data_IF_442976579646
#
_entry.id   IF_442976579646
#
_cell.length_a   1.000
_cell.length_b   1.000
_cell.length_c   1.000
_cell.angle_alpha   90.00
_cell.angle_beta   90.00
_cell.angle_gamma   90.00
#
_symmetry.space_group_name_H-M   'P 1'
#
loop_
_entity.id
_entity.type
_entity.pdbx_description
1 polymer ?
#
# COMPACT_ATOMS: atom_id res chain seq x y z
N UNK A 1 25.43 -4.24 -25.24
CA UNK A 1 25.57 -4.03 -23.84
C UNK A 1 23.91 -5.10 -23.33
N UNK A 2 23.44 -5.50 -23.65
CA UNK A 2 22.84 -7.05 -23.21
C UNK A 2 23.47 -7.89 -22.44
N UNK A 3 25.00 -8.16 -22.77
CA UNK A 3 25.54 -9.36 -22.03
C UNK A 3 25.83 -8.99 -20.74
N UNK A 4 26.75 -7.52 -20.44
CA UNK A 4 26.87 -7.25 -19.23
C UNK A 4 25.83 -7.02 -18.06
N UNK A 5 24.59 -6.71 -18.19
CA UNK A 5 23.30 -7.14 -17.56
C UNK A 5 22.98 -8.62 -17.24
N UNK A 6 23.31 -9.48 -18.26
CA UNK A 6 23.05 -10.66 -17.60
C UNK A 6 24.01 -11.20 -16.62
N UNK A 7 25.46 -10.79 -16.63
CA UNK A 7 26.71 -11.28 -16.20
C UNK A 7 26.07 -10.54 -14.38
N UNK A 8 26.12 -9.20 -14.40
CA UNK A 8 25.86 -8.62 -12.53
C UNK A 8 24.27 -9.91 -12.49
N UNK A 9 23.53 -9.53 -13.16
CA UNK A 9 22.25 -10.48 -12.73
C UNK A 9 22.84 -11.99 -11.81
N UNK A 10 23.35 -12.32 -12.76
CA UNK A 10 24.18 -14.04 -12.72
C UNK A 10 25.22 -14.17 -10.80
N UNK A 11 26.20 -13.09 -11.10
CA UNK A 11 26.85 -12.92 -9.81
C UNK A 11 26.26 -12.18 -8.22
N UNK A 12 24.72 -11.61 -8.64
CA UNK A 12 23.83 -11.72 -7.55
C UNK A 12 23.47 -12.51 -7.00
N UNK A 13 23.00 -13.62 -7.78
CA UNK A 13 22.02 -14.63 -7.75
C UNK A 13 23.08 -15.16 -6.07
N UNK A 14 24.22 -15.54 -6.57
CA UNK A 14 24.89 -16.44 -5.70
C UNK A 14 25.41 -15.61 -4.44
N UNK A 15 24.98 -14.57 -4.12
CA UNK A 15 25.76 -13.94 -2.83
C UNK A 15 24.19 -14.36 -1.90
N UNK A 16 22.93 -14.48 -2.47
CA UNK A 16 21.62 -14.27 -1.45
C UNK A 16 21.61 -15.85 -1.44
N UNK A 17 22.04 -17.45 -1.83
CA UNK A 17 21.70 -18.39 -1.95
C UNK A 17 22.45 -19.07 -0.47
N UNK A 18 23.41 -18.38 0.07
CA UNK A 18 24.59 -19.01 0.66
C UNK A 18 24.33 -18.65 2.75
N UNK A 19 22.68 -18.28 2.49
CA UNK A 19 22.88 -17.75 4.34
C UNK A 19 21.31 -18.42 4.96
N UNK A 20 21.41 -19.58 5.90
CA UNK A 20 20.69 -19.82 6.70
C UNK A 20 19.28 -21.05 6.68
N UNK A 21 19.13 -22.52 6.43
CA UNK A 21 18.73 -23.62 6.79
C UNK A 21 18.24 -23.58 8.25
N UNK A 22 17.33 -23.12 8.74
CA UNK A 22 16.39 -23.34 9.85
C UNK A 22 14.69 -23.97 10.11
N UNK A 23 14.55 -24.65 10.09
CA UNK A 23 12.95 -25.56 10.29
C UNK A 23 12.24 -24.83 10.59
N UNK A 24 11.11 -24.45 9.26
CA UNK A 24 9.38 -24.30 9.27
C UNK A 24 8.99 -25.33 8.19
N UNK A 25 7.83 -25.42 7.69
CA UNK A 25 6.98 -26.33 7.53
C UNK A 25 7.07 -26.22 5.92
N UNK A 26 7.52 -26.92 4.95
CA UNK A 26 8.09 -27.26 3.30
C UNK A 26 7.54 -26.40 2.52
N UNK A 27 6.07 -25.78 2.70
CA UNK A 27 5.77 -24.82 2.15
C UNK A 27 6.13 -23.34 1.84
N UNK A 28 6.26 -23.09 3.18
CA UNK A 28 6.74 -21.67 3.79
C UNK A 28 8.35 -21.41 3.31
N UNK A 29 8.88 -22.37 3.37
CA UNK A 29 10.55 -22.55 3.14
C UNK A 29 10.45 -21.70 1.48
N UNK A 30 9.39 -22.07 0.40
CA UNK A 30 9.57 -21.97 -0.84
C UNK A 30 9.06 -20.53 -1.62
N UNK A 31 8.63 -20.02 -0.50
CA UNK A 31 8.25 -18.99 -0.67
C UNK A 31 8.87 -17.09 -0.26
N UNK A 32 8.60 -16.32 -1.30
CA UNK A 32 9.45 -15.01 -1.09
C UNK A 32 8.29 -13.99 -0.37
N UNK A 33 8.94 -12.71 0.12
CA UNK A 33 7.67 -12.09 0.87
C UNK A 33 8.04 -10.75 -0.05
N UNK A 34 6.82 -10.25 -0.68
CA UNK A 34 7.41 -8.80 -0.78
C UNK A 34 6.09 -7.84 -0.26
N UNK A 35 6.84 -6.86 -0.05
CA UNK A 35 6.29 -5.86 0.72
C UNK A 35 6.11 -4.54 0.28
N UNK A 36 4.50 -4.00 -0.08
CA UNK A 36 4.48 -2.74 -1.13
C UNK A 36 4.19 -1.89 -0.21
N UNK A 37 5.20 -0.74 -0.58
CA UNK A 37 4.87 0.62 0.42
C UNK A 37 4.58 1.84 -0.55
N UNK A 38 3.46 2.41 -0.33
CA UNK A 38 3.17 3.98 -1.33
C UNK A 38 3.95 4.58 -0.40
N UNK A 39 4.38 5.46 -1.77
CA UNK A 39 5.10 6.83 -0.42
C UNK A 39 4.31 7.78 -0.04
N UNK A 40 4.96 8.39 1.20
CA UNK A 40 4.11 9.15 2.17
C UNK A 40 3.60 10.62 1.58
N UNK A 41 2.95 10.99 2.05
CA UNK A 41 2.29 12.85 1.86
C UNK A 41 3.40 13.81 0.95
N UNK A 42 3.00 13.85 -0.11
CA UNK A 42 4.05 14.71 -0.65
C UNK A 42 3.12 15.75 -0.74
N UNK A 43 4.04 17.52 -0.89
CA UNK A 43 3.56 18.63 -1.17
C UNK A 43 2.26 19.01 -2.09
N UNK A 44 2.44 18.07 -3.09
CA UNK A 44 1.63 18.08 -4.40
C UNK A 44 0.40 17.28 -4.35
N UNK A 45 0.64 15.74 -3.43
CA UNK A 45 -0.44 15.14 -2.73
C UNK A 45 -1.75 15.96 -1.55
N UNK A 46 -1.16 16.39 -1.06
CA UNK A 46 -1.87 17.54 0.04
C UNK A 46 -3.21 18.50 -0.27
N UNK A 47 -2.38 19.02 -1.46
CA UNK A 47 -3.05 19.90 -2.70
C UNK A 47 -3.59 19.70 -3.53
N UNK A 48 -4.21 18.46 -3.63
CA UNK A 48 -4.84 17.46 -4.65
C UNK A 48 -4.42 18.03 -6.25
N UNK A 49 -3.56 18.04 -6.30
CA UNK A 49 -2.34 18.59 -7.57
C UNK A 49 -2.43 17.12 -8.17
N UNK A 50 -2.67 17.37 -9.90
CA UNK A 50 -1.76 15.95 -10.25
C UNK A 50 -0.30 16.12 -10.78
N UNK A 51 0.39 15.22 -9.75
CA UNK A 51 1.57 15.24 -9.79
C UNK A 51 2.20 14.40 -10.61
N UNK A 52 1.92 13.12 -11.40
CA UNK A 52 2.53 12.08 -12.27
C UNK A 52 4.21 12.06 -12.05
N UNK A 53 4.97 12.22 -13.37
CA UNK A 53 6.24 12.70 -12.98
C UNK A 53 7.04 13.68 -13.03
N UNK A 54 6.42 14.98 -12.45
CA UNK A 54 6.71 15.97 -11.66
C UNK A 54 7.36 15.28 -10.39
N UNK A 55 8.15 15.93 -10.08
CA UNK A 55 9.32 15.55 -8.35
C UNK A 55 8.90 16.66 -7.52
N UNK A 56 7.54 16.49 -6.63
CA UNK A 56 7.34 16.94 -5.89
C UNK A 56 7.94 16.30 -4.66
N UNK A 57 8.75 16.75 -3.54
CA UNK A 57 9.15 16.32 -2.22
C UNK A 57 7.91 16.10 -1.81
N UNK A 58 8.43 15.24 -0.62
CA UNK A 58 7.50 14.66 0.60
C UNK A 58 7.01 16.20 1.75
N UNK A 59 6.25 15.99 2.43
CA UNK A 59 6.02 16.70 3.53
C UNK A 59 6.30 16.70 4.62
N UNK A 60 6.81 17.17 5.86
CA UNK A 60 7.44 16.67 6.87
C UNK A 60 6.46 15.77 7.42
N UNK A 61 4.93 15.81 7.10
CA UNK A 61 4.27 14.57 7.02
C UNK A 61 4.50 13.43 6.73
N UNK A 62 4.97 13.42 5.70
CA UNK A 62 5.24 12.11 4.73
C UNK A 62 7.02 11.42 4.98
N UNK A 63 7.82 12.31 5.34
CA UNK A 63 8.51 11.93 5.98
C UNK A 63 8.26 10.68 7.38
N UNK A 64 7.47 11.61 8.26
CA UNK A 64 7.33 10.27 9.46
C UNK A 64 5.98 9.54 9.33
N UNK A 65 5.34 9.42 8.22
CA UNK A 65 4.54 8.45 7.24
C UNK A 65 5.62 7.49 7.17
N UNK A 66 6.89 7.73 6.66
CA UNK A 66 8.03 6.34 6.08
C UNK A 66 8.90 6.16 7.29
N UNK A 67 9.16 6.67 8.02
CA UNK A 67 9.60 6.22 9.21
C UNK A 67 8.65 5.48 10.22
N UNK A 68 7.37 5.75 10.57
CA UNK A 68 6.57 5.03 11.23
C UNK A 68 6.35 3.38 10.50
N UNK A 69 6.52 3.74 9.29
CA UNK A 69 6.11 2.18 8.37
C UNK A 69 7.40 1.47 8.62
N UNK A 70 8.83 1.91 8.83
CA UNK A 70 9.70 1.30 8.95
C UNK A 70 9.57 0.90 10.50
N UNK A 71 9.62 1.37 11.38
CA UNK A 71 8.96 1.14 12.84
C UNK A 71 8.27 -0.23 13.20
N UNK A 72 6.97 -0.32 12.22
CA UNK A 72 6.15 -0.97 12.02
C UNK A 72 6.52 -2.39 11.58
N UNK A 73 7.55 -2.13 10.48
CA UNK A 73 7.87 -3.38 9.85
C UNK A 73 8.82 -4.08 10.37
N UNK A 74 9.71 -3.21 11.78
CA UNK A 74 10.93 -3.98 12.37
C UNK A 74 9.74 -4.54 13.45
N UNK A 75 8.72 -4.29 14.22
CA UNK A 75 8.14 -4.82 15.45
C UNK A 75 7.08 -6.06 14.49
N UNK A 76 6.93 -5.67 13.35
CA UNK A 76 5.95 -7.02 12.89
C UNK A 76 7.36 -8.40 12.48
N UNK A 77 8.78 -7.54 12.47
CA UNK A 77 10.03 -9.05 12.54
C UNK A 77 10.48 -8.91 11.00
N UNK A 78 10.28 -7.57 10.52
CA UNK A 78 11.19 -7.63 9.35
C UNK A 78 12.16 -6.32 9.42
N UNK A 79 13.49 -7.14 9.58
CA UNK A 79 14.14 -6.06 10.05
C UNK A 79 15.56 -6.62 9.33
N UNK A 80 15.26 -7.08 8.26
CA UNK A 80 15.90 -7.27 6.85
C UNK A 80 15.51 -7.66 5.68
N UNK A 81 15.79 -7.11 4.73
CA UNK A 81 15.43 -6.76 3.11
C UNK A 81 16.91 -7.40 2.46
N UNK A 82 16.44 -8.58 1.43
CA UNK A 82 17.25 -8.54 0.54
C UNK A 82 17.74 -7.66 -0.22
N UNK A 83 16.66 -6.84 -1.02
CA UNK A 83 16.69 -6.34 -1.94
C UNK A 83 15.12 -5.38 -1.81
N UNK A 84 15.64 -3.69 -2.04
CA UNK A 84 14.34 -2.92 -1.96
C UNK A 84 14.67 -2.73 -3.74
N UNK A 85 13.16 -1.81 -3.85
CA UNK A 85 13.28 -1.39 -5.63
C UNK A 85 12.96 0.01 -5.17
N UNK A 86 12.24 0.85 -5.60
CA UNK A 86 11.47 2.44 -6.23
C UNK A 86 11.80 2.53 -7.03
N UNK A 87 10.87 3.96 -7.70
CA UNK A 87 10.80 4.80 -8.54
C UNK A 87 11.88 5.58 -8.74
N UNK A 88 12.20 6.39 -9.57
CA UNK A 88 12.86 7.49 -10.37
C UNK A 88 12.72 9.18 -9.17
N UNK A 89 11.56 8.62 -8.96
CA UNK A 89 11.25 10.30 -7.88
C UNK A 89 11.53 10.39 -6.69
N UNK A 90 11.56 11.58 -6.20
CA UNK A 90 12.36 11.33 -4.89
C UNK A 90 11.09 11.11 -3.95
N UNK A 91 10.15 12.00 -4.12
CA UNK A 91 9.51 10.93 -2.85
C UNK A 91 9.34 9.81 -2.52
N UNK A 92 8.99 8.66 -3.43
CA UNK A 92 9.82 7.30 -3.10
C UNK A 92 10.81 6.53 -2.83
N UNK A 93 12.10 7.42 -3.47
CA UNK A 93 13.41 6.82 -3.24
C UNK A 93 13.46 7.24 -1.83
N UNK A 94 12.80 8.60 -1.26
CA UNK A 94 13.00 9.47 0.43
C UNK A 94 12.55 8.03 1.13
N UNK A 95 10.89 7.53 0.89
CA UNK A 95 10.19 6.86 1.71
C UNK A 95 11.19 5.82 2.17
N UNK A 96 11.52 5.13 0.61
CA UNK A 96 12.46 3.60 0.62
C UNK A 96 13.15 3.64 1.60
N UNK A 97 14.52 4.71 1.20
CA UNK A 97 15.56 5.04 2.44
C UNK A 97 14.89 4.93 3.97
N UNK A 98 13.94 6.18 4.11
CA UNK A 98 13.50 6.05 5.47
C UNK A 98 12.97 4.75 6.12
N UNK A 99 11.92 4.47 5.15
CA UNK A 99 11.99 2.83 5.65
C UNK A 99 12.16 1.93 6.34
N UNK A 100 13.50 1.95 5.17
CA UNK A 100 14.49 0.76 5.18
C UNK A 100 15.58 1.13 6.63
N UNK A 101 15.81 2.80 6.66
CA UNK A 101 16.66 3.21 8.03
C UNK A 101 16.29 2.70 9.41
N UNK A 102 14.43 2.68 9.62
CA UNK A 102 13.96 2.86 10.54
C UNK A 102 13.20 1.47 10.65
N UNK A 103 13.81 0.29 9.80
CA UNK A 103 13.38 -1.11 9.72
C UNK A 103 14.55 -1.78 10.64
N UNK A 104 15.88 -1.07 10.46
CA UNK A 104 17.14 -1.52 10.93
C UNK A 104 17.91 -2.03 9.52
N UNK A 105 17.52 -1.89 8.39
CA UNK A 105 17.84 -2.70 6.96
C UNK A 105 18.99 -1.89 6.51
N UNK A 106 19.21 -0.69 6.74
CA UNK A 106 20.35 -0.14 6.09
C UNK A 106 20.78 -0.10 4.95
N UNK A 107 21.55 -1.52 5.09
CA UNK A 107 22.47 -2.41 3.90
C UNK A 107 21.46 -2.74 2.83
N UNK A 108 20.48 -3.02 2.74
CA UNK A 108 19.92 -3.26 1.77
C UNK A 108 20.11 -2.41 0.50
N UNK A 109 20.63 -3.34 -0.57
CA UNK A 109 20.61 -3.12 -2.17
C UNK A 109 19.18 -2.15 -2.42
N UNK A 110 19.70 -0.80 -2.91
CA UNK A 110 18.32 -0.12 -3.43
C UNK A 110 18.33 -0.18 -4.80
N UNK A 111 17.23 -0.16 -5.42
CA UNK A 111 17.55 -0.56 -7.19
C UNK A 111 16.22 0.49 -7.83
N UNK A 112 16.52 1.39 -8.36
CA UNK A 112 15.87 2.66 -9.06
C UNK A 112 15.19 2.53 -10.34
N UNK A 113 14.11 2.75 -10.48
CA UNK A 113 13.81 2.33 -12.08
C UNK A 113 12.31 3.60 -12.57
N UNK A 114 12.33 3.31 -13.23
CA UNK A 114 11.17 4.80 -13.95
C UNK A 114 10.35 4.14 -14.30
N UNK A 115 10.30 3.02 -14.78
CA UNK A 115 9.38 1.79 -14.69
C UNK A 115 8.30 1.43 -13.37
N UNK A 116 9.01 2.09 -12.15
CA UNK A 116 7.87 2.21 -11.44
C UNK A 116 7.48 3.24 -10.88
N UNK A 117 7.78 4.63 -11.56
CA UNK A 117 7.04 6.23 -11.73
C UNK A 117 5.81 5.68 -11.32
N UNK A 118 4.85 6.82 -11.65
CA UNK A 118 3.51 7.21 -11.10
C UNK A 118 3.25 7.44 -12.49
N UNK A 119 1.90 7.16 -12.61
CA UNK A 119 1.21 7.13 -13.67
C UNK A 119 1.55 8.72 -14.76
N UNK A 120 2.08 8.98 -15.37
CA UNK A 120 2.17 10.47 -16.76
C UNK A 120 1.04 10.94 -16.57
N UNK A 121 0.62 11.82 -16.04
CA UNK A 121 -0.85 12.56 -16.46
C UNK A 121 -0.92 13.54 -17.59
N UNK A 122 0.33 13.36 -18.39
CA UNK A 122 0.50 14.46 -19.35
C UNK A 122 0.26 16.03 -19.58
N UNK A 123 -0.32 16.82 -20.08
CA UNK A 123 -0.68 18.17 -19.90
C UNK A 123 -1.64 18.69 -18.32
N UNK A 124 -1.58 17.23 -17.78
CA UNK A 124 -2.36 18.21 -16.46
C UNK A 124 -1.37 18.13 -15.73
N UNK A 125 -0.17 17.61 -15.10
CA UNK A 125 0.88 17.82 -14.58
C UNK A 125 0.89 19.33 -13.87
N UNK A 126 1.08 19.53 -12.35
CA UNK A 126 0.85 20.60 -11.93
C UNK A 126 -0.18 21.40 -11.65
N UNK A 127 -1.42 21.33 -12.47
CA UNK A 127 -2.66 21.70 -12.14
C UNK A 127 -3.29 21.29 -11.25
N UNK A 128 -3.88 21.55 -10.21
CA UNK A 128 -5.21 21.36 -9.38
C UNK A 128 -6.07 20.43 -9.92
N UNK A 129 -6.64 19.57 -9.38
CA UNK A 129 -7.19 18.34 -10.14
C UNK A 129 -8.94 18.90 -10.05
N UNK A 130 -8.93 20.12 -9.38
CA UNK A 130 -10.53 20.85 -9.76
C UNK A 130 -10.46 22.42 -9.38
N UNK A 131 -9.02 22.69 -10.77
CA UNK A 131 -8.78 23.85 -11.05
C UNK A 131 -9.86 24.47 -11.72
N UNK A 132 -10.56 25.46 -12.10
CA UNK A 132 -11.63 25.90 -12.92
C UNK A 132 -10.88 26.38 -14.65
N UNK A 133 -9.76 26.34 -14.41
CA UNK A 133 -9.25 26.73 -15.82
C UNK A 133 -9.13 25.34 -16.68
N UNK A 134 -9.00 24.16 -15.71
CA UNK A 134 -8.54 22.96 -16.56
C UNK A 134 -10.23 22.32 -16.86
N UNK A 135 -11.07 22.71 -16.21
CA UNK A 135 -12.65 21.89 -16.09
C UNK A 135 -12.86 22.76 -17.34
N UNK A 136 -12.73 24.07 -17.52
CA UNK A 136 -13.27 25.11 -18.65
C UNK A 136 -12.39 24.44 -19.90
N UNK A 137 -11.27 24.45 -19.73
CA UNK A 137 -10.26 23.76 -21.29
C UNK A 137 -10.66 22.04 -21.34
N UNK A 138 -11.08 21.34 -20.41
CA UNK A 138 -11.21 19.87 -20.61
C UNK A 138 -12.44 19.44 -20.94
N UNK A 139 -13.40 19.69 -19.77
CA UNK A 139 -14.60 19.46 -19.40
C UNK A 139 -14.45 18.87 -18.08
N UNK A 140 -15.71 18.37 -17.56
CA UNK A 140 -15.97 17.55 -16.14
C UNK A 140 -15.69 16.25 -16.65
N UNK A 141 -16.36 16.00 -17.97
CA UNK A 141 -16.55 14.75 -17.95
C UNK A 141 -15.13 13.52 -18.35
N UNK A 142 -14.22 14.52 -19.09
CA UNK A 142 -13.21 14.49 -19.86
C UNK A 142 -12.31 13.80 -18.32
N UNK A 143 -12.26 14.84 -17.47
CA UNK A 143 -11.60 14.77 -16.28
C UNK A 143 -11.81 13.66 -15.61
N UNK A 144 -13.04 13.05 -15.37
CA UNK A 144 -13.60 12.42 -14.48
C UNK A 144 -13.32 11.25 -15.52
N UNK A 145 -13.23 10.99 -16.44
CA UNK A 145 -12.61 9.55 -16.93
C UNK A 145 -11.13 9.60 -17.04
N UNK A 146 -10.84 10.72 -17.42
CA UNK A 146 -9.30 10.36 -17.31
C UNK A 146 -8.50 9.72 -15.75
N UNK A 147 -9.10 10.01 -15.17
CA UNK A 147 -9.07 10.05 -13.45
C UNK A 147 -9.55 8.70 -13.08
N UNK A 148 -10.45 7.75 -13.91
CA UNK A 148 -11.82 6.51 -12.83
C UNK A 148 -11.18 5.42 -14.32
N UNK A 149 -11.27 5.93 -15.91
CA UNK A 149 -11.68 4.81 -16.77
C UNK A 149 -9.92 4.29 -16.76
N UNK A 150 -10.39 2.93 -16.72
CA UNK A 150 -8.83 1.98 -17.51
C UNK A 150 -7.89 2.26 -18.71
N UNK A 151 -8.56 2.87 -19.64
CA UNK A 151 -8.38 3.44 -20.56
C UNK A 151 -8.12 5.35 -20.68
N UNK A 152 -8.72 5.93 -19.92
CA UNK A 152 -8.77 6.99 -20.04
C UNK A 152 -7.50 7.70 -20.09
N UNK A 153 -6.92 8.35 -21.01
CA UNK A 153 -5.88 8.87 -21.57
C UNK A 153 -6.10 10.41 -21.33
N UNK A 154 -5.27 11.50 -20.27
CA UNK A 154 -4.97 12.70 -20.63
C UNK A 154 -4.85 13.27 -21.52
N UNK A 155 -4.74 14.39 -22.30
CA UNK A 155 -3.99 14.80 -23.01
C UNK A 155 -2.29 15.02 -23.40
N UNK A 156 -1.84 15.04 -24.03
CA UNK A 156 0.34 14.68 -24.69
C UNK A 156 0.62 15.87 -23.63
N UNK A 157 1.87 15.58 -22.85
CA UNK A 157 2.33 17.07 -22.81
C UNK A 157 3.05 17.55 -23.79
N UNK A 158 3.68 18.83 -24.00
CA UNK A 158 4.23 19.22 -24.91
C UNK A 158 5.63 19.88 -24.87
N UNK A 159 6.67 20.40 -25.25
CA UNK A 159 7.70 21.11 -25.03
C UNK A 159 7.81 22.24 -24.16
N UNK A 160 6.32 23.32 -24.41
CA UNK A 160 5.97 24.18 -23.66
C UNK A 160 5.62 24.09 -22.33
N UNK A 161 5.14 22.98 -21.63
CA UNK A 161 4.95 22.92 -20.72
C UNK A 161 6.34 22.82 -19.83
N UNK A 162 5.97 23.29 -18.21
CA UNK A 162 7.53 23.69 -17.52
C UNK A 162 8.22 22.18 -17.26
N UNK A 163 7.13 21.26 -17.19
CA UNK A 163 7.90 19.70 -16.56
C UNK A 163 8.03 18.88 -17.84
N UNK A 164 8.14 19.46 -18.82
CA UNK A 164 8.31 18.62 -19.75
C UNK A 164 9.67 17.73 -20.07
N UNK A 165 9.51 16.29 -20.17
CA UNK A 165 10.62 15.17 -20.57
C UNK A 165 10.37 15.02 -21.54
N UNK A 166 11.82 15.34 -22.83
CA UNK A 166 11.90 14.04 -24.10
C UNK A 166 12.01 12.50 -23.78
N UNK A 167 11.22 11.89 -24.68
CA UNK A 167 11.91 10.59 -24.87
C UNK A 167 12.84 10.14 -24.81
N UNK A 168 12.79 9.16 -24.15
CA UNK A 168 12.00 7.99 -24.12
C UNK A 168 10.80 8.21 -22.94
N UNK A 169 10.90 9.44 -22.42
CA UNK A 169 9.68 10.01 -21.23
C UNK A 169 8.18 9.52 -22.26
N UNK A 170 7.14 9.24 -21.18
CA UNK A 170 6.20 9.59 -22.09
C UNK A 170 5.86 10.64 -21.60
N UNK A 171 4.88 11.36 -22.50
CA UNK A 171 4.19 12.27 -22.78
C UNK A 171 2.53 12.06 -22.04
N UNK A 172 2.19 10.74 -21.82
CA UNK A 172 0.85 10.95 -21.41
C UNK A 172 0.75 9.33 -21.27
N UNK A 173 0.16 8.74 -20.34
CA UNK A 173 -0.53 8.01 -19.73
C UNK A 173 -1.69 7.60 -19.11
N UNK A 174 -2.83 6.23 -19.68
CA UNK A 174 -3.85 5.53 -19.20
C UNK A 174 -3.34 5.03 -17.89
N UNK A 175 -4.00 4.23 -17.52
CA UNK A 175 -3.87 3.87 -16.47
C UNK A 175 -3.42 2.43 -16.70
N UNK A 176 -3.88 1.82 -17.99
CA UNK A 176 -3.40 0.57 -19.02
C UNK A 176 -1.93 0.77 -18.93
N UNK A 177 -1.31 1.98 -19.76
CA UNK A 177 -0.27 1.79 -20.34
C UNK A 177 0.81 2.17 -19.38
N UNK A 178 0.05 2.08 -18.13
CA UNK A 178 1.43 2.58 -16.63
C UNK A 178 1.13 1.05 -16.01
N UNK A 179 -0.08 0.83 -16.51
CA UNK A 179 0.38 -0.93 -15.67
C UNK A 179 1.03 -2.03 -16.39
N UNK A 180 0.65 -1.40 -17.59
CA UNK A 180 1.77 -2.65 -18.79
C UNK A 180 3.22 -2.66 -18.41
N UNK A 181 3.27 -1.11 -18.51
CA UNK A 181 5.34 -0.82 -18.23
C UNK A 181 5.85 -1.17 -16.93
N UNK A 182 4.83 -1.55 -15.52
CA UNK A 182 5.21 -1.89 -14.38
C UNK A 182 4.96 -3.48 -14.51
N UNK A 183 4.45 -4.14 -14.94
CA UNK A 183 3.88 -5.74 -15.00
C UNK A 183 5.28 -6.37 -16.14
N UNK A 184 5.29 -5.48 -16.97
CA UNK A 184 6.56 -5.60 -17.36
C UNK A 184 7.97 -5.93 -16.96
N UNK A 185 8.14 -4.98 -16.07
CA UNK A 185 9.04 -4.42 -15.23
C UNK A 185 9.14 -5.34 -14.12
N UNK A 186 8.09 -5.81 -13.80
CA UNK A 186 7.54 -7.17 -12.51
C UNK A 186 8.28 -8.30 -12.57
N UNK A 187 8.05 -8.59 -14.36
CA UNK A 187 8.30 -10.04 -14.74
C UNK A 187 9.53 -10.44 -14.99
N UNK A 188 10.39 -9.18 -15.94
CA UNK A 188 11.26 -9.07 -16.33
C UNK A 188 12.67 -9.45 -15.54
N UNK A 189 12.51 -8.02 -14.02
CA UNK A 189 13.31 -7.14 -13.42
C UNK A 189 12.61 -7.87 -12.10
N UNK A 190 12.26 -7.72 -11.48
CA UNK A 190 11.96 -8.22 -9.86
C UNK A 190 11.62 -9.60 -9.61
N UNK A 191 10.27 -10.08 -10.40
CA UNK A 191 9.92 -11.43 -9.90
C UNK A 191 11.75 -13.01 -10.19
N UNK A 192 12.55 -12.15 -11.47
CA UNK A 192 13.30 -13.13 -11.18
C UNK A 192 14.98 -13.11 -10.34
N UNK A 193 14.78 -12.04 -9.41
CA UNK A 193 15.47 -11.69 -7.76
C UNK A 193 14.74 -12.20 -7.09
N UNK A 194 13.31 -12.81 -7.04
CA UNK A 194 12.85 -13.28 -5.93
C UNK A 194 13.13 -14.67 -5.44
N UNK A 195 14.23 -15.21 -4.25
CA UNK A 195 14.23 -16.28 -4.01
C UNK A 195 13.42 -16.70 -3.07
N UNK A 196 13.14 -18.03 -2.79
CA UNK A 196 12.81 -18.99 -1.42
C UNK A 196 12.77 -18.18 -0.41
N UNK A 197 12.40 -17.99 0.67
CA UNK A 197 12.80 -17.00 2.07
C UNK A 197 13.25 -15.75 1.62
N UNK A 198 13.47 -14.96 0.57
CA UNK A 198 13.74 -13.48 0.70
C UNK A 198 12.83 -12.72 1.03
N UNK A 199 13.20 -11.67 1.29
CA UNK A 199 11.99 -10.46 1.46
C UNK A 199 12.24 -9.04 0.68
N UNK A 200 11.54 -8.71 0.08
CA UNK A 200 12.07 -7.50 -0.87
C UNK A 200 10.73 -6.17 -0.75
N UNK A 201 11.33 -5.54 -0.38
CA UNK A 201 10.30 -3.94 -0.04
C UNK A 201 10.39 -3.38 -1.42
N UNK A 202 9.56 -2.90 -2.15
CA UNK A 202 9.06 -2.06 -3.26
C UNK A 202 8.23 -1.01 -2.67
N UNK A 203 8.82 0.25 -2.91
CA UNK A 203 8.33 1.71 -2.31
C UNK A 203 7.98 2.58 -3.56
N UNK A 204 7.01 2.45 -3.93
CA UNK A 204 6.14 3.43 -5.00
C UNK A 204 5.05 4.48 -5.11
N UNK A 205 4.23 4.19 -5.80
CA UNK A 205 3.15 5.13 -5.99
C UNK A 205 1.77 4.58 -5.91
N UNK A 206 0.73 5.67 -6.00
CA UNK A 206 -0.33 4.82 -6.10
C UNK A 206 -1.05 3.77 -7.11
N UNK A 207 -0.36 4.63 -8.90
CA UNK A 207 -0.92 3.47 -9.57
C UNK A 207 -0.31 2.41 -9.78
N UNK A 208 1.15 2.27 -9.55
CA UNK A 208 2.40 1.32 -9.79
C UNK A 208 1.50 0.18 -8.72
N UNK A 209 1.56 0.77 -7.57
CA UNK A 209 1.28 -0.31 -6.28
C UNK A 209 -0.13 -1.10 -6.98
N UNK A 210 -1.11 0.01 -7.41
CA UNK A 210 -2.57 -0.67 -7.77
C UNK A 210 -2.16 -2.02 -9.49
N UNK A 211 -1.21 -1.42 -9.90
CA UNK A 211 -1.02 -2.49 -11.01
C UNK A 211 -0.16 -3.55 -10.24
N UNK A 212 0.09 -3.72 -9.44
CA UNK A 212 0.82 -5.02 -9.06
C UNK A 212 -0.10 -6.09 -8.48
N UNK A 213 -1.11 -5.30 -7.43
CA UNK A 213 -1.86 -5.74 -6.58
C UNK A 213 -3.05 -5.74 -7.69
N UNK A 214 -3.48 -5.43 -8.55
CA UNK A 214 -4.48 -5.48 -9.83
C UNK A 214 -4.31 -6.98 -10.38
N UNK A 215 -2.34 -7.15 -10.37
CA UNK A 215 -2.24 -8.14 -11.30
C UNK A 215 -2.20 -9.59 -10.19
N UNK A 216 -1.32 -9.67 -8.99
CA UNK A 216 -1.10 -10.50 -8.10
C UNK A 216 -2.97 -11.06 -7.63
N UNK A 217 -3.95 -10.43 -7.38
CA UNK A 217 -4.99 -11.05 -6.93
C UNK A 217 -5.82 -11.57 -7.96
N UNK A 218 -5.90 -10.94 -9.48
CA UNK A 218 -6.36 -10.99 -10.11
C UNK A 218 -7.48 -10.26 -10.20
N UNK A 219 -7.35 -9.29 -9.96
CA UNK A 219 -8.74 -8.04 -9.33
C UNK A 219 -9.71 -7.74 -11.44
N UNK A 220 -10.60 -8.07 -11.53
CA UNK A 220 -11.46 -7.74 -12.86
C UNK A 220 -11.67 -6.01 -12.62
N UNK A 221 -11.29 -5.79 -13.98
CA UNK A 221 -10.98 -4.30 -14.82
C UNK A 221 -11.71 -3.20 -13.93
N UNK A 222 -13.37 -3.78 -13.62
CA UNK A 222 -14.15 -3.01 -12.95
C UNK A 222 -13.79 -2.63 -11.85
N UNK A 223 -13.32 -3.69 -11.28
CA UNK A 223 -12.65 -2.74 -9.44
C UNK A 223 -11.73 -2.02 -9.34
N UNK A 224 -10.80 -2.28 -10.49
CA UNK A 224 -9.73 -1.25 -10.39
C UNK A 224 -9.88 -0.14 -9.70
N UNK A 225 -10.83 0.85 -10.50
CA UNK A 225 -10.96 2.04 -10.14
C UNK A 225 -10.84 2.08 -8.68
N UNK A 226 -11.57 1.61 -8.25
CA UNK A 226 -12.02 1.69 -6.73
C UNK A 226 -10.99 1.16 -5.74
N UNK A 227 -9.61 0.73 -5.99
CA UNK A 227 -8.91 0.32 -5.11
C UNK A 227 -8.17 1.63 -4.82
N UNK A 228 -8.28 1.53 -3.42
CA UNK A 228 -7.31 2.81 -2.90
C UNK A 228 -6.72 2.38 -2.34
N UNK A 229 -4.85 2.78 -2.70
CA UNK A 229 -4.06 2.47 -1.99
C UNK A 229 -3.16 3.60 -1.17
N UNK A 230 -3.46 3.47 0.32
CA UNK A 230 -3.05 4.52 1.61
C UNK A 230 -1.51 4.65 1.66
N UNK A 231 -1.62 5.75 1.51
CA UNK A 231 -0.04 6.24 1.83
C UNK A 231 0.78 5.77 3.00
N UNK A 232 1.80 5.19 2.53
CA UNK A 232 2.53 4.71 3.79
C UNK A 232 2.40 3.61 4.62
N UNK A 233 1.67 3.03 4.12
CA UNK A 233 0.96 1.31 4.93
C UNK A 233 1.62 0.13 4.64
N UNK A 234 2.39 -0.36 4.89
CA UNK A 234 2.86 -2.08 4.14
C UNK A 234 1.90 -3.02 3.81
N UNK A 235 1.53 -3.25 2.76
CA UNK A 235 1.08 -4.60 2.16
C UNK A 235 2.07 -5.44 1.50
N UNK A 236 1.92 -6.69 2.29
CA UNK A 236 2.80 -8.17 2.06
C UNK A 236 1.63 -8.98 1.44
N UNK A 237 2.55 -9.25 0.52
CA UNK A 237 2.41 -10.42 -0.19
C UNK A 237 3.68 -11.38 -0.34
N UNK A 238 3.00 -12.78 -0.19
CA UNK A 238 3.67 -14.10 -0.26
C UNK A 238 3.52 -14.63 -1.98
N UNK A 239 4.70 -14.90 -2.52
CA UNK A 239 4.90 -15.03 -3.85
C UNK A 239 5.33 -16.07 -3.78
N UNK A 240 5.25 -16.93 -4.73
CA UNK A 240 5.95 -17.72 -5.19
C UNK A 240 6.80 -17.67 -6.26
N UNK A 241 8.14 -17.61 -5.89
CA UNK A 241 9.47 -17.11 -7.06
C UNK A 241 8.89 -18.23 -8.14
N UNK A 242 8.49 -18.96 -8.30
CA UNK A 242 8.55 -20.20 -9.82
C UNK A 242 7.49 -19.81 -10.62
N UNK A 243 6.18 -19.26 -10.17
CA UNK A 243 4.71 -18.84 -10.65
C UNK A 243 5.02 -17.61 -11.03
N UNK A 244 5.34 -17.45 -9.98
CA UNK A 244 4.76 -15.72 -10.14
C UNK A 244 3.90 -15.51 -9.30
N UNK A 245 3.08 -16.17 -8.60
CA UNK A 245 1.37 -16.33 -8.38
C UNK A 245 1.92 -15.93 -6.72
N UNK A 246 0.84 -14.88 -6.23
CA UNK A 246 0.50 -14.76 -4.93
C UNK A 246 -0.18 -15.79 -4.30
N UNK A 247 0.77 -16.68 -3.17
CA UNK A 247 0.12 -18.02 -3.11
C UNK A 247 -0.82 -17.61 -1.23
N UNK A 248 -1.07 -16.41 -0.93
CA UNK A 248 -1.86 -16.66 0.45
C UNK A 248 -3.09 -17.04 -0.04
N UNK A 249 -4.18 -17.41 0.71
CA UNK A 249 -5.97 -17.46 1.18
C UNK A 249 -6.49 -15.68 0.60
N UNK A 250 -7.39 -16.16 -0.32
CA UNK A 250 -8.19 -15.40 -0.54
C UNK A 250 -8.67 -14.71 0.74
N UNK A 251 -7.99 -13.62 1.08
CA UNK A 251 -9.54 -12.46 2.13
C UNK A 251 -10.60 -11.74 2.11
N UNK A 252 -11.35 -12.62 1.91
CA UNK A 252 -12.95 -11.75 0.69
C UNK A 252 -13.48 -10.73 1.25
N UNK A 253 -13.14 -9.79 0.52
CA UNK A 253 -13.53 -8.11 0.85
C UNK A 253 -14.77 -7.90 -0.40
N UNK A 254 -15.52 -7.19 0.10
CA UNK A 254 -16.66 -6.16 -0.14
C UNK A 254 -16.01 -5.53 -1.77
N UNK A 255 -14.45 -4.81 -1.71
CA UNK A 255 -13.71 -4.57 -2.51
C UNK A 255 -12.99 -5.75 -3.35
N UNK A 256 -13.51 -7.17 -3.87
CA UNK A 256 -12.95 -8.55 -4.16
C UNK A 256 -11.89 -8.91 -3.03
N UNK A 257 -11.78 -10.16 -2.76
CA UNK A 257 -10.79 -10.56 -1.91
C UNK A 257 -9.16 -10.43 -2.48
N UNK A 258 -8.44 -10.21 -1.59
CA UNK A 258 -7.08 -10.01 -1.66
C UNK A 258 -6.47 -11.42 -0.91
N UNK A 259 -5.44 -11.57 -1.59
CA UNK A 259 -4.02 -12.70 -0.90
C UNK A 259 -3.30 -11.74 -0.13
N UNK A 260 -2.71 -10.49 -0.77
CA UNK A 260 -2.10 -9.40 0.57
C UNK A 260 -2.91 -9.03 1.97
N UNK A 261 -1.88 -8.60 2.43
CA UNK A 261 -2.22 -8.43 4.23
C UNK A 261 -1.45 -7.05 4.53
N UNK A 262 -2.39 -6.03 5.00
CA UNK A 262 -2.24 -4.44 4.82
C UNK A 262 -1.95 -4.67 6.91
N UNK A 263 -0.37 -4.04 7.07
CA UNK A 263 0.08 -3.63 8.15
C UNK A 263 -0.60 -2.39 8.52
N UNK A 264 -1.15 -2.65 10.01
CA UNK A 264 -1.49 -1.55 10.45
C UNK A 264 -1.05 -1.27 12.02
N UNK A 265 -0.77 -0.31 12.05
CA UNK A 265 -0.53 0.62 13.45
C UNK A 265 -1.85 1.10 13.74
N UNK A 266 -1.65 1.86 15.51
CA UNK A 266 -2.53 2.63 16.01
C UNK A 266 -2.47 4.16 15.36
N UNK A 267 -0.91 4.50 15.26
CA UNK A 267 -1.08 5.70 14.48
C UNK A 267 -2.02 5.53 12.83
N UNK A 268 -1.68 4.57 12.13
CA UNK A 268 -1.98 4.38 10.98
C UNK A 268 -3.59 4.04 10.92
N UNK A 269 -4.03 3.63 11.86
CA UNK A 269 -5.56 3.54 12.06
C UNK A 269 -6.46 5.01 12.21
N UNK A 270 -5.48 5.67 12.82
CA UNK A 270 -6.22 7.20 12.82
C UNK A 270 -6.09 8.47 11.88
N UNK A 271 -4.95 8.20 10.94
CA UNK A 271 -4.99 8.70 9.73
C UNK A 271 -5.70 7.95 8.99
N UNK A 272 -6.16 6.82 8.55
CA UNK A 272 -6.83 6.10 7.27
C UNK A 272 -8.01 6.89 7.56
N UNK A 273 -8.38 7.01 8.89
CA UNK A 273 -9.62 7.92 9.70
C UNK A 273 -10.30 9.06 8.55
N UNK A 274 -9.30 9.89 8.58
CA UNK A 274 -9.58 11.22 8.02
C UNK A 274 -9.44 11.74 6.28
N UNK A 275 -8.76 10.51 5.84
CA UNK A 275 -8.69 10.13 4.40
C UNK A 275 -10.04 10.03 3.82
N UNK A 276 -10.79 8.76 4.42
CA UNK A 276 -11.77 8.18 3.82
C UNK A 276 -13.13 8.90 4.29
N UNK A 277 -13.50 10.13 3.62
CA UNK A 277 -15.06 10.24 4.23
C UNK A 277 -16.06 9.01 3.87
N UNK A 278 -16.33 9.01 4.78
CA UNK A 278 -18.02 8.13 5.19
C UNK A 278 -18.03 6.85 4.47
N UNK A 279 -17.17 5.66 4.14
CA UNK A 279 -17.31 4.43 3.50
C UNK A 279 -16.97 3.20 4.02
N UNK A 280 -17.98 2.10 4.76
CA UNK A 280 -17.59 1.20 5.64
C UNK A 280 -16.30 0.32 5.27
N UNK A 281 -15.70 0.54 4.15
CA UNK A 281 -14.39 -0.66 3.96
C UNK A 281 -13.06 0.28 5.19
N UNK A 282 -13.26 1.36 5.80
CA UNK A 282 -12.14 1.13 6.84
C UNK A 282 -12.55 0.36 8.33
N UNK A 283 -13.96 0.63 8.65
CA UNK A 283 -14.49 -0.46 9.12
C UNK A 283 -14.48 -1.54 9.23
N UNK A 284 -14.68 -1.79 8.02
CA UNK A 284 -14.60 -4.08 7.29
C UNK A 284 -13.14 -3.98 7.86
N UNK A 285 -11.92 -3.42 7.50
CA UNK A 285 -10.66 -3.07 7.56
C UNK A 285 -10.49 -3.65 9.43
N UNK A 286 -10.63 -3.12 10.42
CA UNK A 286 -10.55 -3.02 11.62
C UNK A 286 -11.21 -4.61 11.88
N UNK A 287 -12.58 -4.81 11.71
CA UNK A 287 -13.30 -5.92 11.87
C UNK A 287 -12.22 -7.33 11.10
N UNK A 288 -12.12 -7.36 10.95
CA UNK A 288 -11.01 -8.30 9.70
C UNK A 288 -9.05 -8.40 10.05
N UNK A 289 -9.04 -7.35 11.05
CA UNK A 289 -7.49 -7.39 12.07
C UNK A 289 -7.77 -8.12 12.96
N UNK A 290 -9.44 -7.85 13.33
CA UNK A 290 -9.61 -8.18 14.98
C UNK A 290 -10.22 -9.87 15.11
N UNK A 291 -10.31 -10.20 13.90
CA UNK A 291 -10.91 -11.28 13.42
C UNK A 291 -9.80 -12.62 13.19
N UNK A 292 -9.22 -12.90 14.00
CA UNK A 292 -8.57 -13.67 14.41
C UNK A 292 -8.53 -15.33 13.43
N UNK A 293 -9.73 -15.92 14.04
CA UNK A 293 -9.79 -17.59 13.82
C UNK A 293 -10.57 -17.06 12.16
N UNK A 294 -11.21 -15.71 11.20
CA UNK A 294 -11.94 -15.93 10.31
C UNK A 294 -13.63 -16.36 9.74
N UNK A 295 -14.29 -16.74 11.14
CA UNK A 295 -15.23 -16.87 10.78
C UNK A 295 -16.46 -16.03 10.61
N UNK A 296 -15.95 -14.66 10.57
CA UNK A 296 -16.84 -13.31 10.31
C UNK A 296 -17.69 -12.82 11.42
N UNK A 297 -17.53 -13.37 12.48
CA UNK A 297 -17.36 -12.86 13.81
C UNK A 297 -16.71 -12.12 14.77
N UNK A 298 -16.94 -11.24 15.96
CA UNK A 298 -15.90 -11.22 16.84
C UNK A 298 -16.13 -11.62 18.01
N UNK A 299 -15.87 -12.68 18.62
CA UNK A 299 -15.71 -12.89 20.24
C UNK A 299 -14.97 -11.54 21.09
N UNK A 300 -15.44 -11.65 22.26
CA UNK A 300 -14.58 -10.95 23.31
C UNK A 300 -13.54 -10.87 23.09
N UNK A 301 -12.72 -12.49 23.09
CA UNK A 301 -11.19 -12.41 23.23
C UNK A 301 -10.38 -12.07 21.96
N UNK A 302 -11.18 -11.34 21.00
CA UNK A 302 -11.11 -11.15 19.54
C UNK A 302 -10.88 -9.47 19.97
N UNK A 303 -11.76 -8.77 20.30
CA UNK A 303 -12.31 -7.64 19.77
C UNK A 303 -11.00 -7.31 21.32
N UNK A 304 -10.92 -8.37 22.27
CA UNK A 304 -9.49 -7.79 23.25
C UNK A 304 -8.39 -7.67 22.56
N UNK A 305 -8.15 -8.62 22.03
CA UNK A 305 -6.34 -8.63 21.09
C UNK A 305 -6.62 -7.57 20.42
N UNK A 306 -7.50 -7.39 19.37
CA UNK A 306 -7.48 -6.07 18.66
C UNK A 306 -7.52 -4.78 19.22
N UNK A 307 -7.95 -4.79 21.06
CA UNK A 307 -7.95 -3.35 21.63
C UNK A 307 -6.03 -3.44 21.69
N UNK A 308 -5.78 -4.29 22.32
CA UNK A 308 -4.50 -4.78 23.02
C UNK A 308 -3.29 -3.87 21.81
N UNK A 309 -3.24 -4.52 20.52
CA UNK A 309 -2.60 -4.26 19.68
C UNK A 309 -3.06 -2.83 19.23
N UNK A 310 -4.20 -2.25 19.39
CA UNK A 310 -4.48 -0.73 19.01
C UNK A 310 -4.02 0.44 19.96
N UNK A 311 -3.86 -0.26 21.55
CA UNK A 311 -3.65 0.53 22.59
C UNK A 311 -2.01 0.72 23.22
N UNK A 312 -1.51 -0.21 22.64
CA UNK A 312 0.23 0.14 22.88
C UNK A 312 0.55 0.33 24.21
N UNK A 313 0.15 -0.91 25.24
CA UNK A 313 1.01 -0.72 26.54
C UNK A 313 0.62 -0.13 27.50
N UNK A 314 -0.68 0.12 27.77
CA UNK A 314 -1.06 0.95 29.34
C UNK A 314 -1.90 -0.36 29.87
N UNK A 315 -1.40 -0.94 31.01
CA UNK A 315 -2.57 -2.16 31.76
C UNK A 315 -3.89 -2.19 31.93
N UNK A 316 -4.32 -0.96 31.84
CA UNK A 316 -5.98 -0.63 32.38
C UNK A 316 -6.92 -1.44 31.38
N UNK A 317 -7.21 -2.74 32.30
CA UNK A 317 -8.75 -3.05 31.61
C UNK A 317 -8.91 -2.99 30.32
N UNK A 318 -8.31 -3.57 29.67
CA UNK A 318 -8.59 -3.80 28.39
C UNK A 318 -9.88 -5.00 28.09
N UNK A 319 -9.89 -6.23 28.88
CA UNK A 319 -10.63 -6.75 29.54
C UNK A 319 -12.39 -6.20 29.29
N UNK A 320 -11.93 -5.27 30.70
CA UNK A 320 -14.03 -4.00 30.73
C UNK A 320 -13.95 -3.32 29.44
N UNK A 321 -12.93 -2.51 28.74
CA UNK A 321 -13.28 -2.04 28.01
C UNK A 321 -13.98 -2.79 26.96
N UNK A 322 -13.42 -3.85 26.24
CA UNK A 322 -13.53 -5.28 24.85
C UNK A 322 -15.47 -4.90 25.43
N UNK A 323 -15.47 -5.71 27.05
CA UNK A 323 -17.05 -6.19 27.12
C UNK A 323 -17.70 -4.88 26.89
N UNK A 324 -17.24 -3.64 27.03
CA UNK A 324 -18.24 -2.58 27.39
C UNK A 324 -18.32 -2.34 25.44
N UNK A 325 -17.16 -2.35 24.65
CA UNK A 325 -17.01 -2.48 23.54
C UNK A 325 -18.60 -3.17 22.92
N UNK A 326 -18.47 -4.63 23.21
CA UNK A 326 -19.14 -5.64 22.79
C UNK A 326 -20.59 -5.22 23.25
N UNK A 327 -21.34 -5.21 24.25
CA UNK A 327 -22.46 -4.49 25.12
C UNK A 327 -22.95 -3.20 24.20
N UNK A 328 -21.77 -2.38 23.90
CA UNK A 328 -22.80 -0.96 22.94
C UNK A 328 -22.74 -1.32 21.32
N UNK A 329 -21.99 -2.33 20.77
CA UNK A 329 -22.41 -2.97 19.73
C UNK A 329 -22.75 -4.05 18.80
N UNK A 330 -23.42 -5.15 19.70
CA UNK A 330 -24.28 -5.89 19.72
C UNK A 330 -25.72 -5.84 19.97
N UNK A 331 -25.85 -5.76 19.22
CA UNK A 331 -27.53 -4.80 19.06
C UNK A 331 -28.70 -6.14 19.02
N UNK A 332 -28.18 -7.26 18.80
CA UNK A 332 -29.31 -8.36 18.61
C UNK A 332 -28.99 -9.65 19.94
N UNK A 333 -27.84 -9.03 20.96
CA UNK A 333 -27.40 -9.47 22.34
C UNK A 333 -26.52 -11.25 22.49
N UNK A 334 -26.22 -11.42 20.58
CA UNK A 334 -25.43 -12.43 20.53
C UNK A 334 -24.55 -12.65 21.25
N UNK A 335 -23.92 -11.50 21.76
CA UNK A 335 -22.43 -12.16 22.71
C UNK A 335 -21.44 -11.81 21.39
N UNK A 336 -21.41 -11.66 20.31
CA UNK A 336 -20.53 -11.68 19.40
C UNK A 336 -20.83 -10.57 18.45
N UNK A 337 -19.65 -9.64 18.00
CA UNK A 337 -20.46 -8.78 16.68
C UNK A 337 -19.88 -9.33 15.25
N UNK A 338 -21.08 -9.15 14.80
CA UNK A 338 -20.91 -9.37 13.21
C UNK A 338 -20.63 -8.75 12.60
N UNK A 339 -20.08 -8.46 11.50
CA UNK A 339 -19.74 -6.93 10.80
C UNK A 339 -20.51 -6.00 9.90
N UNK A 340 -22.21 -6.27 10.53
CA UNK A 340 -22.75 -5.12 9.99
C UNK A 340 -22.79 -4.55 11.31
N UNK A 341 -22.96 -5.33 12.48
CA UNK A 341 -23.19 -4.80 13.43
C UNK A 341 -21.77 -3.59 14.00
N UNK A 342 -20.82 -3.89 13.67
CA UNK A 342 -19.41 -3.59 13.72
C UNK A 342 -19.76 -2.10 12.78
N UNK A 343 -19.83 -2.18 11.87
CA UNK A 343 -20.04 -1.21 10.98
C UNK A 343 -20.93 0.10 11.48
N UNK A 344 -22.10 -0.19 11.59
CA UNK A 344 -23.06 0.49 12.41
C UNK A 344 -22.49 1.14 13.73
N UNK A 345 -21.95 0.48 14.67
CA UNK A 345 -22.21 0.76 15.78
C UNK A 345 -20.33 1.08 16.56
N UNK A 346 -19.58 0.84 15.69
CA UNK A 346 -17.72 0.60 16.23
C UNK A 346 -17.42 2.57 16.30
N UNK A 347 -18.19 3.49 15.52
CA UNK A 347 -17.58 5.12 15.70
C UNK A 347 -18.38 5.56 16.78
N UNK A 348 -19.55 4.39 17.34
CA UNK A 348 -20.63 5.23 18.05
C UNK A 348 -19.63 4.97 19.82
N UNK A 349 -18.88 3.50 19.78
CA UNK A 349 -18.61 3.07 20.71
C UNK A 349 -17.00 3.62 21.25
N UNK A 350 -16.18 3.72 19.93
CA UNK A 350 -15.15 4.78 19.92
C UNK A 350 -15.12 6.05 20.40
N UNK A 351 -16.04 6.93 20.10
CA UNK A 351 -16.60 7.93 20.60
C UNK A 351 -16.90 8.17 22.26
N UNK A 352 -17.76 6.64 22.48
CA UNK A 352 -17.75 6.94 24.03
C UNK A 352 -16.75 6.09 24.83
N UNK A 353 -16.02 5.48 24.58
CA UNK A 353 -14.98 4.94 24.98
C UNK A 353 -13.72 4.91 25.21
N UNK A 354 -13.35 5.33 23.68
CA UNK A 354 -11.96 5.81 23.20
C UNK A 354 -11.66 7.28 22.32
N UNK A 355 -12.37 8.36 22.87
CA UNK A 355 -12.33 9.44 22.32
C UNK A 355 -10.89 10.33 22.23
N UNK A 356 -10.04 9.91 23.20
CA UNK A 356 -8.30 9.94 22.99
C UNK A 356 -8.22 9.71 21.31
N UNK A 357 -8.51 8.53 20.79
CA UNK A 357 -7.87 8.04 19.48
C UNK A 357 -9.10 8.57 18.30
N UNK A 358 -9.75 9.78 18.30
CA UNK A 358 -10.56 10.41 17.92
C UNK A 358 -10.12 12.13 17.92
N UNK A 359 -9.42 12.67 18.30
CA UNK A 359 -8.77 13.86 18.56
C UNK A 359 -7.73 14.24 18.09
N UNK A 360 -7.46 15.43 16.96
CA UNK A 360 -6.49 15.18 16.03
C UNK A 360 -5.33 16.15 17.04
N UNK A 361 -3.92 15.82 17.39
CA UNK A 361 -3.22 16.96 17.16
C UNK A 361 -2.36 16.80 16.16
#
# INVERSE_FOLDING_TARGET
>A
MQWQRRIALADWRRRILSTRLSSSTKENDRLATLVLLRHGQSTWNATPTFTGWCDAPLTERGIEEAKASGRLLMERGFSSFDVAYTSTLSRAIETCELALENAESTDTPIQKAWQLNERHYGALQGYRKADPKVVERYGAENLASWRRDFLGTPPPMDETHPHYQPPPAPLTESLKDCQDRVLLFWKESILPTLAPNSTALLAAHSNTIRALVTYLDKVPAEKVPHLRIPNSVPFVFRIDPESGEAVSPIIDSAAGGSRGRWMFSSENHNRLRGNIGGSGGFIRSIFRAWDLNGDGVLELSEIEKGLEDLMSGDDIAVGALAGKFLEEMDADGSQTLDLEEFEEHALVACRKFMPELLEEN
#
